data_IF_813148257090
#
_entry.id   IF_813148257090
#
_cell.length_a   1.000
_cell.length_b   1.000
_cell.length_c   1.000
_cell.angle_alpha   90.00
_cell.angle_beta   90.00
_cell.angle_gamma   90.00
#
_symmetry.space_group_name_H-M   'P 1'
#
loop_
_entity.id
_entity.type
_entity.pdbx_description
1 polymer ?
#
# COMPACT_ATOMS: atom_id res chain seq x y z
N UNK A 1 2.32 -2.06 10.33
CA UNK A 1 1.64 -1.22 9.90
C UNK A 1 1.61 -1.83 8.63
N UNK A 2 0.24 -1.43 8.09
CA UNK A 2 -0.90 -1.82 6.91
C UNK A 2 0.48 -1.19 5.74
N UNK A 3 1.29 -0.47 6.06
CA UNK A 3 2.03 0.20 4.65
C UNK A 3 3.38 -0.95 4.42
N UNK A 4 4.05 -1.21 6.02
CA UNK A 4 5.09 -2.28 5.32
C UNK A 4 4.62 -3.45 4.63
N UNK A 5 3.28 -3.99 4.76
CA UNK A 5 2.33 -4.87 4.52
C UNK A 5 2.13 -4.52 2.55
N UNK A 6 1.37 -3.16 2.19
CA UNK A 6 1.44 -2.57 1.25
C UNK A 6 3.03 -2.58 0.48
N UNK A 7 3.57 -2.40 1.03
CA UNK A 7 5.14 -2.12 0.49
C UNK A 7 5.34 -3.35 0.11
N UNK A 8 5.54 -4.36 1.32
CA UNK A 8 6.32 -5.92 0.65
C UNK A 8 4.89 -6.96 -0.41
N UNK A 9 4.06 -6.68 -0.45
CA UNK A 9 3.09 -6.74 -1.83
C UNK A 9 3.85 -6.71 -2.94
N UNK A 10 3.69 -5.35 -2.84
CA UNK A 10 3.96 -4.63 -4.24
C UNK A 10 5.55 -5.07 -4.76
N UNK A 11 6.05 -4.87 -3.60
CA UNK A 11 7.89 -4.99 -4.07
C UNK A 11 8.10 -6.53 -4.63
N UNK A 12 7.25 -7.63 -3.95
CA UNK A 12 6.99 -8.96 -4.38
C UNK A 12 6.70 -9.27 -5.86
N UNK A 13 5.47 -8.82 -5.77
CA UNK A 13 4.77 -8.71 -7.18
C UNK A 13 5.56 -7.84 -8.64
N UNK A 14 6.08 -7.23 -8.60
CA UNK A 14 7.12 -5.91 -9.20
C UNK A 14 8.21 -6.94 -9.35
N UNK A 15 8.68 -7.24 -8.44
CA UNK A 15 10.01 -8.47 -9.19
C UNK A 15 9.83 -9.64 -9.63
N UNK A 16 8.39 -10.51 -9.37
CA UNK A 16 8.08 -11.40 -9.89
C UNK A 16 7.59 -11.22 -11.39
N UNK A 17 6.71 -9.71 -11.79
CA UNK A 17 5.86 -9.89 -12.69
C UNK A 17 7.35 -9.60 -14.08
N UNK A 18 8.80 -9.04 -13.38
CA UNK A 18 9.87 -9.07 -14.35
C UNK A 18 10.14 -10.15 -14.44
N UNK A 19 10.40 -10.80 -13.78
CA UNK A 19 11.26 -12.56 -14.03
C UNK A 19 10.78 -13.35 -14.88
N UNK A 20 9.34 -12.95 -14.42
CA UNK A 20 8.26 -13.78 -16.00
C UNK A 20 8.31 -12.95 -17.23
N UNK A 21 8.40 -11.70 -17.63
CA UNK A 21 8.87 -10.86 -18.51
C UNK A 21 10.07 -11.62 -18.80
N UNK A 22 11.43 -11.39 -18.59
CA UNK A 22 12.70 -11.54 -18.43
C UNK A 22 12.59 -13.13 -19.46
N UNK A 23 11.97 -13.98 -19.21
CA UNK A 23 11.85 -15.66 -19.36
C UNK A 23 11.07 -15.20 -20.89
N UNK A 24 10.01 -14.19 -20.88
CA UNK A 24 9.42 -14.02 -22.62
C UNK A 24 10.62 -13.44 -23.39
N UNK A 25 11.40 -11.97 -23.26
CA UNK A 25 12.05 -11.65 -23.81
C UNK A 25 13.49 -12.02 -23.49
N UNK A 26 14.23 -13.26 -23.65
CA UNK A 26 15.18 -14.10 -23.64
C UNK A 26 15.94 -14.33 -25.19
N UNK A 27 14.07 -13.96 -26.30
CA UNK A 27 14.68 -13.98 -27.30
C UNK A 27 14.68 -12.78 -28.26
N UNK A 28 15.14 -11.84 -27.97
CA UNK A 28 15.50 -10.75 -28.64
C UNK A 28 16.58 -9.49 -27.48
N UNK A 29 17.68 -9.30 -29.18
CA UNK A 29 18.71 -8.87 -28.59
C UNK A 29 18.30 -7.12 -27.98
N UNK A 30 18.56 -6.28 -26.86
CA UNK A 30 18.03 -5.07 -26.21
C UNK A 30 18.83 -4.38 -26.94
N UNK A 31 18.20 -3.46 -27.39
CA UNK A 31 18.99 -1.51 -27.63
C UNK A 31 19.57 -1.48 -26.37
N UNK A 32 20.88 -0.24 -27.00
CA UNK A 32 21.82 0.18 -25.43
C UNK A 32 21.16 1.15 -24.65
N UNK A 33 19.73 1.65 -24.81
CA UNK A 33 19.11 2.83 -23.64
C UNK A 33 18.51 1.73 -23.24
N UNK A 34 17.79 0.80 -23.22
CA UNK A 34 17.44 -0.56 -22.56
C UNK A 34 17.90 -0.94 -21.63
N UNK A 35 19.10 -0.81 -21.78
CA UNK A 35 20.39 -1.77 -21.39
C UNK A 35 20.94 -1.12 -20.21
N UNK A 36 20.62 0.75 -20.05
CA UNK A 36 20.95 1.59 -18.91
C UNK A 36 20.02 1.57 -17.74
N UNK A 37 18.44 1.60 -18.31
CA UNK A 37 17.55 2.10 -17.79
C UNK A 37 17.16 -0.05 -17.32
N UNK A 38 17.32 -0.69 -17.35
CA UNK A 38 17.73 -2.22 -17.32
C UNK A 38 18.41 -2.42 -15.49
N UNK A 39 19.65 -2.28 -16.00
CA UNK A 39 21.26 -1.64 -15.16
C UNK A 39 20.37 -0.50 -13.41
N UNK A 40 20.17 -0.17 -14.25
CA UNK A 40 19.21 1.14 -12.79
C UNK A 40 18.08 0.54 -11.71
N UNK A 41 17.87 -0.14 -12.60
CA UNK A 41 16.41 -0.54 -11.53
C UNK A 41 16.95 -1.54 -11.38
N UNK A 42 17.66 -2.83 -11.88
CA UNK A 42 17.94 -4.01 -11.06
C UNK A 42 18.74 -3.57 -10.13
N UNK A 43 18.99 -2.60 -9.70
CA UNK A 43 19.98 -2.17 -8.64
C UNK A 43 19.41 -2.16 -7.58
N UNK A 44 18.09 -0.67 -8.11
CA UNK A 44 17.23 -0.93 -7.31
C UNK A 44 16.36 -1.75 -6.42
N UNK A 45 16.24 -2.91 -7.36
CA UNK A 45 14.97 -4.24 -7.07
C UNK A 45 15.80 -5.10 -6.01
N UNK A 46 17.45 -5.26 -6.44
CA UNK A 46 18.36 -5.98 -5.82
C UNK A 46 17.63 -5.49 -4.02
N UNK A 47 18.35 -4.57 -4.07
CA UNK A 47 18.04 -3.48 -2.37
C UNK A 47 16.97 -4.22 -2.45
N UNK A 48 15.64 -4.76 -2.59
CA UNK A 48 14.34 -4.86 -2.05
C UNK A 48 13.43 -5.89 -2.64
N UNK A 49 14.43 -6.58 -3.12
CA UNK A 49 14.03 -8.28 -3.09
C UNK A 49 13.76 -9.02 -2.01
N UNK A 50 12.49 -9.70 -1.74
CA UNK A 50 12.27 -10.32 -1.01
C UNK A 50 12.79 -11.83 -0.57
N UNK A 51 13.84 -11.53 0.85
CA UNK A 51 14.06 -12.93 0.84
C UNK A 51 13.44 -14.55 1.02
N UNK A 52 12.12 -13.80 1.66
CA UNK A 52 11.32 -14.97 2.01
C UNK A 52 9.97 -14.36 0.94
N UNK A 53 9.69 -15.20 0.37
CA UNK A 53 8.05 -15.15 -0.27
C UNK A 53 6.93 -15.45 0.02
N UNK A 54 5.91 -14.48 -0.15
CA UNK A 54 4.79 -14.56 1.17
C UNK A 54 3.68 -15.58 0.50
N UNK A 55 3.59 -16.18 1.53
CA UNK A 55 2.09 -17.22 0.86
C UNK A 55 1.14 -16.41 0.23
N UNK A 56 0.59 -17.41 -0.59
CA UNK A 56 -1.08 -16.71 -1.53
C UNK A 56 -1.83 -16.27 -0.52
N UNK A 57 -2.54 -14.86 -0.58
CA UNK A 57 -3.11 -14.70 0.22
C UNK A 57 -4.56 -14.00 -0.40
N UNK A 58 -5.31 -14.63 -0.17
CA UNK A 58 -6.97 -14.34 -0.34
C UNK A 58 -7.50 -12.80 -0.60
N UNK A 59 -6.69 -12.38 0.33
CA UNK A 59 -7.25 -10.82 0.27
C UNK A 59 -6.38 -9.77 1.43
N UNK A 60 -6.92 -9.18 1.46
CA UNK A 60 -5.18 -7.85 2.27
C UNK A 60 -6.50 -6.51 2.60
N UNK A 61 -6.41 -6.47 4.11
CA UNK A 61 -7.27 -5.03 4.94
C UNK A 61 -5.98 -4.74 5.30
N UNK A 62 -6.07 -3.36 4.72
CA UNK A 62 -5.07 -1.58 4.96
C UNK A 62 -6.20 -0.77 5.69
N UNK A 63 -5.54 -0.46 7.13
CA UNK A 63 -6.10 0.17 7.77
C UNK A 63 -5.11 1.72 8.14
N UNK A 64 -5.56 2.93 7.69
CA UNK A 64 -5.11 4.12 7.92
C UNK A 64 -3.74 4.16 7.36
N UNK A 65 -3.04 3.78 6.44
CA UNK A 65 -1.85 2.97 5.68
C UNK A 65 -1.51 4.10 5.24
N UNK A 66 -0.52 4.61 5.17
CA UNK A 66 0.76 5.18 3.75
C UNK A 66 0.87 4.70 2.90
N UNK A 67 0.63 5.82 1.91
CA UNK A 67 0.70 5.04 0.78
C UNK A 67 1.82 5.84 -0.16
N UNK A 68 1.86 7.19 -0.03
CA UNK A 68 2.76 7.81 -0.35
C UNK A 68 3.74 8.87 0.74
N UNK A 69 5.09 8.74 0.90
CA UNK A 69 5.57 9.19 2.12
C UNK A 69 5.73 10.68 1.63
N UNK A 70 6.07 11.20 0.51
CA UNK A 70 6.34 12.30 -0.01
C UNK A 70 5.17 13.04 -0.02
N UNK A 71 4.07 12.72 -0.52
CA UNK A 71 2.66 13.52 -0.47
C UNK A 71 2.02 13.55 1.23
N UNK A 72 2.36 12.61 2.20
CA UNK A 72 1.87 12.98 3.19
C UNK A 72 2.87 13.56 3.75
N UNK A 73 4.03 13.54 3.44
CA UNK A 73 4.69 14.70 4.43
C UNK A 73 4.67 16.22 4.05
N UNK A 74 4.98 16.14 3.16
CA UNK A 74 4.09 17.78 2.17
C UNK A 74 2.45 18.02 3.20
N UNK A 75 1.59 17.41 3.25
CA UNK A 75 0.45 17.42 3.40
C UNK A 75 0.31 17.78 5.83
N UNK A 76 1.41 17.13 5.99
CA UNK A 76 1.68 17.13 7.54
C UNK A 76 2.52 18.74 7.42
N UNK A 77 3.51 18.99 6.43
CA UNK A 77 3.65 20.81 6.72
C UNK A 77 2.71 21.46 6.18
N UNK A 78 1.71 21.44 5.40
CA UNK A 78 0.67 22.78 5.37
C UNK A 78 -0.13 22.56 6.49
N UNK A 79 -0.23 20.90 7.59
CA UNK A 79 -1.20 20.99 8.40
C UNK A 79 0.02 21.67 10.31
N UNK A 80 1.44 21.56 9.74
CA UNK A 80 1.98 21.99 10.85
C UNK A 80 2.65 21.09 12.15
N UNK A 81 2.38 19.46 11.46
CA UNK A 81 2.31 19.01 12.17
C UNK A 81 3.67 17.72 11.74
N UNK A 82 3.92 17.82 10.83
CA UNK A 82 5.49 17.21 10.11
C UNK A 82 6.40 16.81 11.38
N UNK A 83 6.40 17.74 12.69
CA UNK A 83 7.35 17.32 13.69
C UNK A 83 7.04 16.39 14.50
N UNK A 84 5.62 15.59 14.46
CA UNK A 84 4.80 14.85 15.54
C UNK A 84 5.22 13.54 14.53
N UNK A 85 5.41 13.59 13.02
CA UNK A 85 5.45 12.52 12.21
C UNK A 85 6.85 12.01 12.65
N UNK A 86 7.10 10.62 12.64
CA UNK A 86 8.04 10.18 12.72
C UNK A 86 8.87 9.78 11.13
N UNK A 87 8.10 10.36 10.13
CA UNK A 87 8.32 9.72 8.40
C UNK A 87 9.27 10.07 7.78
N UNK A 88 10.43 11.37 8.38
CA UNK A 88 11.44 11.46 7.76
C UNK A 88 12.32 10.74 8.63
N UNK A 89 12.10 9.85 9.78
CA UNK A 89 13.23 9.54 10.48
C UNK A 89 12.96 7.68 9.81
N UNK A 90 11.94 7.32 9.32
CA UNK A 90 11.43 6.17 8.75
C UNK A 90 12.01 6.12 7.51
N UNK A 91 11.34 6.78 6.46
CA UNK A 91 11.94 6.99 5.44
C UNK A 91 13.00 7.38 4.72
N UNK A 92 13.56 8.15 5.87
CA UNK A 92 15.32 8.97 5.07
C UNK A 92 15.11 10.12 4.93
N UNK A 93 15.99 10.70 5.28
CA UNK A 93 16.51 12.15 4.52
C UNK A 93 16.40 12.43 2.83
N UNK A 94 16.78 11.10 2.45
CA UNK A 94 16.67 11.75 0.64
C UNK A 94 15.63 11.49 -0.13
N UNK A 95 15.03 12.52 -0.60
CA UNK A 95 13.30 11.99 -1.77
C UNK A 95 13.63 10.76 -2.41
N UNK A 96 14.89 10.16 -2.80
CA UNK A 96 14.88 8.70 -3.43
C UNK A 96 14.30 7.83 -2.08
N UNK A 97 14.42 7.95 -1.01
CA UNK A 97 14.65 6.75 0.09
C UNK A 97 13.29 7.18 0.33
N UNK A 98 12.30 8.18 0.56
CA UNK A 98 10.88 8.24 0.34
C UNK A 98 10.14 8.00 -0.94
N UNK A 99 10.59 7.87 -2.22
CA UNK A 99 9.93 7.10 -2.92
C UNK A 99 9.96 5.36 -2.99
N UNK A 100 11.64 5.18 -2.69
CA UNK A 100 11.56 3.05 -2.65
C UNK A 100 10.28 2.70 -1.02
N UNK A 101 10.10 3.56 -0.63
CA UNK A 101 9.61 3.42 0.73
C UNK A 101 7.63 3.61 0.38
N UNK A 102 7.32 4.04 -1.18
CA UNK A 102 5.99 4.55 -1.64
C UNK A 102 5.17 3.75 -2.50
N UNK A 103 4.52 2.89 -1.53
CA UNK A 103 3.85 1.33 -2.46
C UNK A 103 3.51 2.37 -3.98
N UNK A 104 2.64 3.53 -3.73
CA UNK A 104 2.19 4.18 -4.45
C UNK A 104 3.02 4.31 -5.57
N UNK A 105 4.05 4.85 -5.66
CA UNK A 105 5.50 5.22 -6.44
C UNK A 105 5.55 4.08 -7.27
N UNK A 106 6.29 2.63 -6.35
CA UNK A 106 6.32 1.42 -7.31
C UNK A 106 5.35 1.16 -7.80
N UNK A 107 3.94 1.23 -7.78
CA UNK A 107 2.99 0.82 -8.78
C UNK A 107 3.34 1.63 -10.29
N UNK A 108 3.51 2.97 -9.61
CA UNK A 108 3.44 4.26 -11.02
C UNK A 108 4.64 3.78 -11.53
N UNK A 109 5.92 3.58 -11.14
CA UNK A 109 6.76 3.23 -11.97
C UNK A 109 7.05 2.02 -12.65
N UNK A 110 6.28 0.91 -12.35
CA UNK A 110 6.03 -0.47 -12.86
C UNK A 110 5.13 -0.99 -13.34
N UNK A 111 3.69 -0.10 -13.17
CA UNK A 111 2.34 -0.15 -14.12
C UNK A 111 2.75 -0.92 -15.40
N UNK A 112 3.70 -0.47 -16.25
CA UNK A 112 3.35 -0.97 -17.90
C UNK A 112 4.11 -2.29 -17.72
N UNK A 113 4.74 -2.56 -17.26
CA UNK A 113 5.40 -4.44 -16.85
C UNK A 113 4.68 -4.91 -15.31
N UNK A 114 3.59 -4.98 -15.07
CA UNK A 114 3.33 -5.30 -13.44
C UNK A 114 2.25 -6.35 -13.83
N UNK A 115 2.42 -7.86 -13.38
CA UNK A 115 1.20 -8.73 -13.70
C UNK A 115 0.86 -8.41 -12.20
N UNK A 116 -0.81 -8.14 -12.07
CA UNK A 116 -1.74 -7.80 -11.30
C UNK A 116 -1.63 -9.47 -10.54
N UNK A 117 -1.36 -10.30 -10.85
CA UNK A 117 -1.39 -12.16 -10.77
C UNK A 117 -0.62 -12.52 -9.75
N UNK A 118 0.31 -11.63 -9.41
CA UNK A 118 1.21 -11.11 -8.26
C UNK A 118 0.85 -10.78 -7.32
N UNK A 119 -0.21 -9.78 -7.15
CA UNK A 119 -1.23 -9.07 -5.53
C UNK A 119 -2.12 -10.30 -5.59
N UNK A 120 -2.42 -9.72 -4.34
CA UNK A 120 -3.68 -10.94 -3.93
C UNK A 120 -5.07 -10.04 -4.95
N UNK A 121 -6.46 -10.99 -5.04
CA UNK A 121 -7.32 -10.49 -5.75
C UNK A 121 -8.16 -9.33 -5.74
N UNK A 122 -8.30 -8.79 -3.73
CA UNK A 122 -9.18 -8.26 -2.98
C UNK A 122 -8.16 -7.40 -2.11
N UNK A 123 -8.34 -6.61 -2.01
CA UNK A 123 -8.01 -5.32 -0.92
C UNK A 123 -9.27 -4.67 -0.26
N UNK A 124 -9.31 -4.53 1.16
CA UNK A 124 -10.14 -3.58 1.61
C UNK A 124 -9.02 -2.40 2.52
N UNK A 125 -9.44 -1.39 1.82
CA UNK A 125 -8.78 0.46 2.80
C UNK A 125 -9.70 0.18 3.25
N UNK A 126 -8.79 0.78 4.52
CA UNK A 126 -10.02 1.19 5.47
C UNK A 126 -9.27 2.63 6.21
N UNK A 127 -10.11 3.49 6.42
CA UNK A 127 -9.52 4.94 6.55
C UNK A 127 -10.23 5.90 7.21
N UNK A 128 -9.99 6.63 8.22
CA UNK A 128 -10.59 7.79 9.03
C UNK A 128 -10.63 9.07 8.37
N UNK A 129 -11.67 9.67 8.06
CA UNK A 129 -11.68 10.98 6.95
C UNK A 129 -11.57 12.30 7.83
N UNK A 130 -11.10 11.99 9.23
CA UNK A 130 -10.42 12.97 9.83
C UNK A 130 -9.20 12.93 10.20
N UNK A 131 -8.56 11.90 9.52
CA UNK A 131 -7.16 11.77 10.07
C UNK A 131 -6.25 12.77 9.32
N UNK A 132 -5.70 13.42 10.26
CA UNK A 132 -4.97 14.66 10.54
C UNK A 132 -3.48 14.08 9.94
N UNK A 133 -2.77 13.11 10.36
CA UNK A 133 -1.56 12.67 10.32
C UNK A 133 -1.78 12.03 9.07
N UNK A 134 -1.93 11.28 8.62
CA UNK A 134 -2.40 10.38 7.56
C UNK A 134 -3.61 10.48 6.24
N UNK A 135 -3.66 11.29 5.20
CA UNK A 135 -5.14 11.88 4.61
C UNK A 135 -5.44 10.80 4.16
N UNK A 136 -7.05 10.89 3.95
CA UNK A 136 -7.66 10.14 3.61
C UNK A 136 -7.07 9.46 1.90
N UNK A 137 -6.65 10.44 1.23
CA UNK A 137 -6.19 11.21 0.15
C UNK A 137 -4.92 10.17 -0.05
N UNK A 138 -4.57 9.50 0.70
CA UNK A 138 -3.43 8.07 0.81
C UNK A 138 -4.06 6.63 0.33
N UNK A 139 -4.77 6.56 1.00
CA UNK A 139 -6.10 4.97 0.82
C UNK A 139 -7.00 5.52 -0.92
N UNK A 140 -7.00 6.74 -1.15
CA UNK A 140 -7.84 6.59 -2.62
C UNK A 140 -6.67 6.53 -3.20
N UNK A 141 -5.29 7.12 -3.61
CA UNK A 141 -4.33 7.56 -4.74
C UNK A 141 -4.28 5.69 -4.63
N UNK A 142 -3.78 4.83 -3.46
CA UNK A 142 -3.68 3.53 -3.38
C UNK A 142 -4.46 2.97 -4.61
N UNK A 143 -5.80 2.88 -4.12
CA UNK A 143 -7.08 1.94 -4.58
C UNK A 143 -6.94 2.50 -5.95
N UNK A 144 -7.03 3.51 -6.80
CA UNK A 144 -6.65 3.86 -8.05
C UNK A 144 -5.45 3.47 -8.58
N UNK A 145 -4.48 3.18 -7.93
CA UNK A 145 -3.34 2.43 -8.89
C UNK A 145 -3.38 1.21 -8.64
N UNK A 146 -3.64 0.44 -7.44
CA UNK A 146 -4.29 -0.98 -7.74
C UNK A 146 -5.37 -1.89 -8.99
N UNK A 147 -6.33 -0.59 -9.04
CA UNK A 147 -7.15 -0.61 -10.29
C UNK A 147 -6.68 -0.33 -11.32
N UNK A 148 -6.02 0.62 -11.66
CA UNK A 148 -4.83 0.66 -12.91
C UNK A 148 -3.88 -0.37 -13.27
N UNK A 149 -3.22 -1.19 -11.83
CA UNK A 149 -2.51 -2.53 -12.77
C UNK A 149 -3.13 -3.32 -13.01
N UNK A 150 -4.35 -3.48 -12.64
CA UNK A 150 -5.55 -4.85 -12.85
C UNK A 150 -6.36 -5.39 -11.75
N UNK A 151 -5.94 -4.86 -10.38
CA UNK A 151 -6.42 -5.74 -9.67
C UNK A 151 -7.77 -5.58 -9.34
N UNK A 152 -8.56 -6.70 -9.04
CA UNK A 152 -10.04 -6.84 -8.93
C UNK A 152 -10.98 -6.47 -8.51
N UNK A 153 -10.26 -6.68 -7.34
CA UNK A 153 -11.54 -5.93 -6.52
C UNK A 153 -10.67 -5.26 -5.05
N UNK A 154 -11.20 -3.63 -5.35
CA UNK A 154 -10.48 -2.99 -4.25
C UNK A 154 -11.48 -2.10 -3.92
N UNK A 155 -11.79 -2.00 -2.58
CA UNK A 155 -12.86 -1.84 -1.71
C UNK A 155 -12.23 -0.11 -1.14
N UNK A 156 -12.64 0.76 -1.04
CA UNK A 156 -12.28 1.64 -0.14
C UNK A 156 -13.45 1.70 1.16
N UNK A 157 -13.26 1.93 1.88
CA UNK A 157 -14.07 1.92 3.39
C UNK A 157 -13.69 3.56 3.88
N UNK A 158 -14.31 4.63 3.88
CA UNK A 158 -14.67 5.66 4.55
C UNK A 158 -14.97 6.09 5.70
N UNK A 159 -14.87 5.90 6.73
CA UNK A 159 -15.38 6.29 8.48
C UNK A 159 -14.73 7.65 8.27
N UNK A 160 -16.16 8.30 8.15
CA UNK A 160 -16.50 9.75 7.97
C UNK A 160 -15.62 10.55 8.81
N UNK A 161 -16.20 10.09 10.10
CA UNK A 161 -15.73 10.46 11.57
C UNK A 161 -15.14 10.14 12.74
N UNK A 162 -14.06 9.37 11.72
CA UNK A 162 -12.70 8.44 12.96
C UNK A 162 -11.49 9.39 12.39
N UNK A 163 -10.39 9.36 13.64
CA UNK A 163 -9.22 9.65 13.14
C UNK A 163 -8.40 8.64 13.22
N UNK A 164 -6.93 8.97 12.80
CA UNK A 164 -6.06 7.99 12.57
C UNK A 164 -6.10 7.33 13.69
N UNK A 165 -5.93 7.24 15.07
CA UNK A 165 -5.95 6.40 16.26
C UNK A 165 -7.44 5.43 16.33
N UNK A 166 -8.20 6.28 15.78
CA UNK A 166 -9.54 5.60 16.48
C UNK A 166 -10.06 4.43 15.29
N UNK A 167 -9.90 4.66 14.38
CA UNK A 167 -9.92 3.41 13.41
C UNK A 167 -9.24 2.19 13.72
N UNK A 168 -7.92 2.23 14.43
CA UNK A 168 -7.50 1.41 14.74
C UNK A 168 -7.65 1.04 16.10
N UNK A 169 -8.04 1.34 16.87
CA UNK A 169 -9.01 1.54 18.21
C UNK A 169 -10.23 0.46 17.86
N UNK A 170 -10.87 0.76 16.85
CA UNK A 170 -11.96 0.05 16.55
C UNK A 170 -12.03 -1.29 16.00
N UNK A 171 -10.78 -1.73 15.34
CA UNK A 171 -10.29 -2.77 15.33
C UNK A 171 -9.62 -3.45 16.16
N UNK A 172 -9.52 -3.10 17.07
CA UNK A 172 -9.26 -3.59 18.54
C UNK A 172 -9.70 -3.87 19.65
N UNK A 173 -11.03 -2.58 19.28
CA UNK A 173 -12.30 -2.65 21.00
C UNK A 173 -13.37 -4.30 19.86
N UNK A 174 -12.91 -5.28 20.26
CA UNK A 174 -13.63 -6.67 20.33
C UNK A 174 -14.32 -6.45 21.55
N UNK A 175 -16.09 -6.68 21.51
CA UNK A 175 -16.36 -6.45 22.55
C UNK A 175 -15.96 -7.64 23.58
N UNK A 176 -15.39 -7.99 24.49
CA UNK A 176 -15.38 -8.57 25.67
C UNK A 176 -16.20 -9.10 26.87
N UNK A 177 -17.31 -8.59 26.37
CA UNK A 177 -18.52 -8.25 27.50
C UNK A 177 -19.95 -8.01 26.60
N UNK A 178 -20.92 -9.30 26.57
CA UNK A 178 -22.39 -9.29 26.14
C UNK A 178 -23.02 -8.09 26.63
N UNK A 179 -22.72 -7.10 27.59
CA UNK A 179 -23.53 -5.74 27.84
C UNK A 179 -23.50 -4.94 27.13
N UNK A 180 -23.08 -4.79 25.69
CA UNK A 180 -22.95 -3.72 24.98
C UNK A 180 -22.91 -3.74 23.42
N UNK A 181 -24.54 -4.65 23.70
CA UNK A 181 -24.78 -5.02 21.88
C UNK A 181 -24.98 -3.97 21.45
N UNK A 182 -25.52 -3.01 21.04
CA UNK A 182 -25.74 -1.66 20.25
C UNK A 182 -24.98 -0.79 19.95
N UNK A 183 -23.79 -0.88 20.02
CA UNK A 183 -22.29 -0.03 19.74
C UNK A 183 -21.65 -0.20 18.37
N UNK A 184 -21.41 -1.98 17.70
CA UNK A 184 -21.22 -2.19 17.35
C UNK A 184 -21.23 -2.80 16.03
N UNK A 185 -22.68 -2.40 15.69
CA UNK A 185 -22.92 -2.71 14.11
C UNK A 185 -22.64 -1.74 13.59
N UNK A 186 -21.73 -1.19 13.65
CA UNK A 186 -20.43 -0.10 12.78
C UNK A 186 -20.82 -0.30 11.27
N UNK A 187 -20.87 0.12 10.41
CA UNK A 187 -20.69 0.21 8.49
C UNK A 187 -19.07 -0.64 8.35
N UNK A 188 -18.49 -0.30 9.47
CA UNK A 188 -16.95 -0.77 9.08
C UNK A 188 -16.91 -2.28 9.47
N UNK A 189 -17.19 -2.74 10.41
CA UNK A 189 -17.19 -4.13 11.08
C UNK A 189 -18.08 -5.28 9.71
N UNK A 190 -19.18 -4.67 9.50
CA UNK A 190 -19.75 -5.19 8.51
C UNK A 190 -19.24 -5.58 6.98
N UNK A 191 -18.96 -3.97 6.99
CA UNK A 191 -17.69 -3.98 5.46
C UNK A 191 -16.55 -5.31 5.63
N UNK A 192 -15.74 -5.16 6.50
CA UNK A 192 -14.99 -6.19 7.39
C UNK A 192 -15.35 -7.97 6.89
N UNK A 193 -16.87 -8.34 8.20
CA UNK A 193 -17.33 -9.21 7.64
C UNK A 193 -17.80 -9.71 6.73
N UNK A 194 -18.14 -8.87 5.29
CA UNK A 194 -18.20 -9.38 4.10
C UNK A 194 -17.39 -9.79 3.12
N UNK A 195 -16.16 -9.09 3.78
CA UNK A 195 -14.75 -9.03 3.03
C UNK A 195 -14.24 -10.55 3.29
N UNK A 196 -14.64 -11.12 4.38
CA UNK A 196 -13.83 -12.13 4.83
C UNK A 196 -14.93 -13.33 4.60
N UNK A 197 -15.92 -13.25 4.16
CA UNK A 197 -16.87 -14.60 3.73
C UNK A 197 -16.96 -14.67 2.25
#
# INVERSE_FOLDING_TARGET
>A
SSELVALTLVQEAAVMSRVVKRQDDENKDPSSEEKSDRLEFNKLMEIYAPQVRLPSLAGVVLAAGLSDVIKCYLHNVEMGTEHLGMLRRWAGPRRYQCIIHSPTHLLNNTKDNFDPAFLPSNFLLIHGGRDKFVPISQAALLQSLLMEVGVKNVELFACRDLGHFDTLKMLLAYPTSHSDSCRYDTPMMNALCSFLV
#
